data_IF_868383134606
#
_entry.id   IF_868383134606
#
_cell.length_a   1.000
_cell.length_b   1.000
_cell.length_c   1.000
_cell.angle_alpha   90.00
_cell.angle_beta   90.00
_cell.angle_gamma   90.00
#
_symmetry.space_group_name_H-M   'P 1'
#
loop_
_entity.id
_entity.type
_entity.pdbx_description
1 polymer ?
#
# COMPACT_ATOMS: atom_id res chain seq x y z
N UNK A 1 15.19 0.19 21.28
CA UNK A 1 14.61 -1.02 22.89
C UNK A 1 14.69 0.13 23.93
N UNK A 2 16.20 0.45 24.29
CA UNK A 2 16.52 1.07 25.52
C UNK A 2 15.60 2.01 26.39
N UNK A 3 15.09 2.98 25.18
CA UNK A 3 14.58 4.35 25.80
C UNK A 3 13.19 3.73 26.72
N UNK A 4 12.35 2.90 26.27
CA UNK A 4 11.38 2.31 27.01
C UNK A 4 11.11 1.45 28.44
N UNK A 5 12.38 0.97 28.34
CA UNK A 5 12.90 -0.05 29.32
C UNK A 5 13.44 0.81 30.77
N UNK A 6 13.66 2.18 30.21
CA UNK A 6 13.81 2.84 31.91
C UNK A 6 12.93 3.22 32.55
N UNK A 7 11.70 3.66 32.08
CA UNK A 7 10.37 3.89 32.49
C UNK A 7 10.39 2.77 33.76
N UNK A 8 10.02 1.42 33.04
CA UNK A 8 10.31 -0.15 34.26
C UNK A 8 10.98 0.38 35.60
N UNK A 9 10.87 0.08 36.43
CA UNK A 9 11.27 0.14 37.83
C UNK A 9 12.51 -1.00 37.57
N UNK A 10 13.95 -1.45 38.09
CA UNK A 10 14.56 -2.42 38.05
C UNK A 10 13.75 -3.49 39.10
N UNK A 11 13.74 -4.76 38.84
CA UNK A 11 13.77 -5.72 39.70
C UNK A 11 13.22 -7.33 39.15
N UNK A 12 12.93 -7.93 39.86
CA UNK A 12 12.72 -9.43 39.21
C UNK A 12 11.46 -9.48 38.49
N UNK A 13 10.24 -8.69 38.36
CA UNK A 13 9.52 -8.54 37.46
C UNK A 13 10.10 -7.90 35.84
N UNK A 14 10.92 -7.41 36.51
CA UNK A 14 11.29 -6.53 34.82
C UNK A 14 12.41 -7.46 34.52
N UNK A 15 12.99 -8.11 34.80
CA UNK A 15 14.09 -9.17 34.57
C UNK A 15 13.49 -10.54 33.95
N UNK A 16 11.91 -10.94 34.79
CA UNK A 16 10.73 -12.39 33.92
C UNK A 16 10.58 -11.43 32.90
N UNK A 17 9.87 -10.52 32.70
CA UNK A 17 9.16 -9.41 31.54
C UNK A 17 10.50 -9.56 30.22
N UNK A 18 11.91 -8.99 30.66
CA UNK A 18 12.71 -9.59 29.55
C UNK A 18 12.90 -10.70 29.28
N UNK A 19 13.32 -11.75 30.28
CA UNK A 19 13.04 -12.92 29.97
C UNK A 19 12.52 -13.76 28.84
N UNK A 20 11.21 -13.49 28.98
CA UNK A 20 10.24 -14.03 28.30
C UNK A 20 9.94 -13.18 27.04
N UNK A 21 10.24 -11.59 27.24
CA UNK A 21 9.92 -11.12 25.64
C UNK A 21 11.53 -11.47 24.73
N UNK A 22 12.75 -11.75 24.72
CA UNK A 22 13.65 -12.43 24.09
C UNK A 22 13.23 -13.78 24.14
N UNK A 23 12.83 -14.90 24.54
CA UNK A 23 12.45 -16.13 24.67
C UNK A 23 11.32 -16.29 23.07
N UNK A 24 10.34 -15.26 23.36
CA UNK A 24 9.14 -14.89 22.84
C UNK A 24 9.87 -14.46 21.15
N UNK A 25 10.65 -13.25 21.37
CA UNK A 25 11.22 -12.48 20.24
C UNK A 25 11.88 -13.49 18.72
N UNK A 26 12.69 -15.07 19.61
CA UNK A 26 13.89 -15.59 19.34
C UNK A 26 12.40 -16.57 18.36
N UNK A 27 12.07 -17.32 19.07
CA UNK A 27 10.83 -17.85 18.57
C UNK A 27 10.02 -17.17 17.41
N UNK A 28 9.45 -16.46 17.05
CA UNK A 28 9.35 -15.57 16.22
C UNK A 28 9.97 -15.35 15.09
N UNK A 29 11.35 -14.95 15.42
CA UNK A 29 12.53 -15.02 14.36
C UNK A 29 12.50 -16.06 13.87
N UNK A 30 13.20 -17.22 14.77
CA UNK A 30 13.28 -18.98 13.96
C UNK A 30 11.95 -19.14 13.03
N UNK A 31 10.96 -19.23 13.28
CA UNK A 31 9.45 -19.09 13.15
C UNK A 31 10.00 -18.33 11.17
N UNK A 32 10.14 -17.45 10.96
CA UNK A 32 10.47 -16.36 9.96
C UNK A 32 11.64 -16.73 9.42
N UNK A 33 12.34 -17.59 9.88
CA UNK A 33 13.63 -18.15 8.92
C UNK A 33 13.32 -18.72 8.07
N UNK A 34 13.91 -18.39 6.80
CA UNK A 34 14.01 -18.69 5.45
C UNK A 34 12.20 -19.08 5.14
N UNK A 35 11.70 -17.75 5.49
CA UNK A 35 10.14 -17.33 5.13
C UNK A 35 9.99 -17.55 3.54
N UNK A 36 11.36 -16.94 2.78
CA UNK A 36 11.04 -16.51 1.14
C UNK A 36 11.24 -15.67 1.11
N UNK A 37 11.42 -14.20 2.27
CA UNK A 37 11.44 -12.98 2.13
C UNK A 37 12.43 -12.26 1.90
N UNK A 38 13.75 -13.27 2.09
CA UNK A 38 15.44 -13.34 1.97
C UNK A 38 15.65 -13.38 0.72
N UNK A 39 14.82 -14.29 -0.08
CA UNK A 39 14.80 -14.54 -1.73
C UNK A 39 14.82 -13.48 -2.46
N UNK A 40 15.99 -13.56 -3.37
CA UNK A 40 15.79 -12.62 -4.80
C UNK A 40 15.18 -13.41 -5.63
N UNK A 41 14.59 -12.64 -6.71
CA UNK A 41 14.04 -13.17 -7.77
C UNK A 41 13.94 -12.51 -8.98
N UNK A 42 14.50 -13.09 -10.09
CA UNK A 42 14.79 -12.72 -11.42
C UNK A 42 13.55 -12.42 -12.02
N UNK A 43 13.28 -11.23 -12.57
CA UNK A 43 12.31 -10.54 -13.44
C UNK A 43 12.82 -9.90 -14.92
N UNK A 44 12.35 -10.52 -15.57
CA UNK A 44 12.41 -10.21 -17.16
C UNK A 44 11.25 -9.59 -18.31
N UNK A 45 11.36 -8.31 -18.14
CA UNK A 45 9.84 -7.41 -18.45
C UNK A 45 9.43 -7.72 -19.80
N UNK A 46 8.18 -8.38 -20.06
CA UNK A 46 7.93 -8.43 -21.68
C UNK A 46 7.87 -7.02 -22.45
N UNK A 47 7.39 -7.51 -24.17
CA UNK A 47 7.46 -6.60 -24.92
C UNK A 47 6.23 -5.89 -25.68
N UNK A 48 5.06 -6.75 -25.61
CA UNK A 48 3.94 -6.55 -26.27
C UNK A 48 3.31 -5.50 -25.86
N UNK A 49 2.43 -4.97 -26.30
CA UNK A 49 1.80 -3.94 -25.84
C UNK A 49 0.63 -4.19 -24.34
N UNK A 50 1.13 -3.37 -23.54
CA UNK A 50 0.12 -3.99 -22.24
C UNK A 50 1.22 -4.70 -21.26
N UNK A 51 1.87 -5.49 -21.47
CA UNK A 51 3.03 -5.97 -20.45
C UNK A 51 3.70 -5.04 -20.29
N UNK A 52 4.49 -5.09 -18.79
CA UNK A 52 5.36 -4.17 -17.74
C UNK A 52 6.50 -3.89 -18.83
N UNK A 53 7.14 -2.74 -18.99
CA UNK A 53 8.77 -2.65 -19.23
C UNK A 53 9.16 -1.96 -17.84
N UNK A 54 10.79 -1.34 -18.39
CA UNK A 54 10.90 -0.83 -17.60
C UNK A 54 10.90 0.91 -17.68
N UNK A 55 11.10 1.53 -16.78
CA UNK A 55 10.84 2.98 -16.66
C UNK A 55 11.62 3.41 -16.39
N UNK A 56 11.52 5.18 -16.63
CA UNK A 56 12.99 5.78 -16.17
C UNK A 56 13.57 5.95 -15.47
N UNK A 57 14.84 6.16 -14.65
CA UNK A 57 15.20 5.91 -13.35
C UNK A 57 15.64 4.84 -12.66
N UNK A 58 15.16 3.47 -13.43
CA UNK A 58 15.19 1.89 -12.65
C UNK A 58 15.88 0.98 -13.69
N UNK A 59 16.79 -0.03 -13.57
CA UNK A 59 17.31 -0.77 -14.55
C UNK A 59 16.73 -2.60 -14.17
N UNK A 60 15.97 -2.61 -13.12
CA UNK A 60 15.52 -3.76 -12.10
C UNK A 60 14.30 -3.77 -12.43
N UNK A 61 13.68 -4.77 -11.60
CA UNK A 61 12.06 -4.99 -11.13
C UNK A 61 12.20 -5.21 -9.69
N UNK A 62 11.63 -4.47 -8.84
CA UNK A 62 11.64 -4.87 -6.99
C UNK A 62 11.17 -6.04 -6.75
N UNK A 63 11.41 -6.89 -6.12
CA UNK A 63 10.96 -8.03 -5.51
C UNK A 63 9.84 -9.10 -5.96
N UNK A 64 10.21 -9.42 -7.45
CA UNK A 64 9.47 -10.69 -7.93
C UNK A 64 9.49 -11.61 -7.05
N UNK A 65 10.04 -11.82 -5.77
CA UNK A 65 10.48 -13.21 -4.94
C UNK A 65 9.40 -13.44 -4.10
N UNK A 66 8.26 -11.91 -3.65
CA UNK A 66 7.41 -11.53 -2.43
C UNK A 66 6.23 -12.66 -2.95
N UNK A 67 5.90 -13.59 -3.99
CA UNK A 67 5.29 -14.75 -4.85
C UNK A 67 5.88 -15.77 -3.67
N UNK A 68 6.79 -15.94 -3.29
CA UNK A 68 6.89 -17.15 -2.60
C UNK A 68 6.94 -16.92 -1.21
N UNK A 69 7.16 -16.00 -0.97
CA UNK A 69 7.21 -15.41 1.14
C UNK A 69 5.95 -16.02 1.59
N UNK A 70 6.58 -16.80 2.80
CA UNK A 70 5.43 -17.34 3.90
C UNK A 70 4.45 -16.00 4.15
N UNK A 71 3.35 -15.94 4.36
CA UNK A 71 2.21 -14.67 4.90
C UNK A 71 2.01 -14.97 6.15
N UNK A 72 1.79 -14.25 7.04
CA UNK A 72 1.22 -14.22 8.55
C UNK A 72 0.00 -14.92 8.98
N UNK A 73 -1.18 -14.47 7.91
CA UNK A 73 -2.27 -14.50 8.28
C UNK A 73 -3.81 -15.29 7.05
N UNK A 74 -2.20 -15.49 5.69
CA UNK A 74 -3.19 -16.04 4.69
C UNK A 74 -2.40 -17.14 4.70
N UNK A 75 -3.24 -18.23 4.02
CA UNK A 75 -3.12 -19.42 3.41
C UNK A 75 -1.61 -19.69 2.57
N UNK A 76 -1.95 -18.43 1.54
CA UNK A 76 -0.89 -18.52 0.55
C UNK A 76 -1.29 -17.06 0.23
N UNK A 77 -0.19 -16.60 -1.03
CA UNK A 77 0.12 -15.19 -1.62
C UNK A 77 -1.02 -14.67 -2.28
N UNK A 78 -1.56 -16.09 -3.17
CA UNK A 78 -2.70 -16.13 -4.07
C UNK A 78 -3.98 -15.98 -3.09
N UNK A 79 -4.53 -16.57 -2.06
CA UNK A 79 -5.77 -16.13 -1.63
C UNK A 79 -6.86 -14.82 -1.60
N UNK A 80 -5.64 -14.25 -2.33
CA UNK A 80 -7.07 -13.04 -2.46
C UNK A 80 -6.04 -12.11 -3.46
N UNK A 81 -5.44 -12.99 -4.78
CA UNK A 81 -5.59 -12.60 -6.07
C UNK A 81 -6.82 -11.11 -6.45
N UNK A 82 -6.36 -10.18 -6.72
CA UNK A 82 -7.09 -9.76 -7.93
C UNK A 82 -7.51 -10.58 -8.91
N UNK A 83 -8.85 -10.02 -9.37
CA UNK A 83 -9.76 -10.17 -10.47
C UNK A 83 -8.39 -9.76 -11.88
N UNK A 84 -8.36 -10.59 -13.34
CA UNK A 84 -7.78 -9.93 -14.38
C UNK A 84 -8.28 -8.28 -14.11
N UNK A 85 -7.36 -7.54 -14.84
CA UNK A 85 -7.69 -6.18 -14.82
C UNK A 85 -8.67 -6.07 -15.96
N UNK A 86 -9.06 -4.86 -16.66
CA UNK A 86 -9.86 -4.27 -17.60
C UNK A 86 -9.00 -5.01 -19.13
N UNK A 87 -9.81 -5.36 -20.02
CA UNK A 87 -9.30 -5.72 -21.14
C UNK A 87 -8.90 -4.09 -22.11
N UNK A 88 -7.37 -3.92 -22.55
CA UNK A 88 -7.11 -3.00 -23.21
C UNK A 88 -7.55 -2.13 -23.99
N UNK A 89 -8.44 -3.17 -24.94
CA UNK A 89 -9.67 -2.38 -25.78
C UNK A 89 -11.30 -2.41 -24.86
N UNK A 90 -10.94 -2.05 -23.73
CA UNK A 90 -12.43 -1.94 -23.20
C UNK A 90 -12.84 -0.46 -23.30
N UNK A 91 -14.01 0.28 -22.84
CA UNK A 91 -13.98 1.63 -22.43
C UNK A 91 -13.16 1.64 -20.87
N UNK A 92 -13.57 1.08 -20.51
CA UNK A 92 -13.01 0.72 -18.65
C UNK A 92 -11.29 1.04 -18.45
N UNK A 93 -10.55 0.68 -19.47
CA UNK A 93 -9.43 1.35 -19.45
C UNK A 93 -9.27 2.18 -20.02
N UNK A 94 -10.31 2.68 -21.38
CA UNK A 94 -9.73 3.95 -21.87
C UNK A 94 -10.20 5.34 -21.22
N UNK A 95 -10.95 5.08 -20.35
CA UNK A 95 -11.63 6.12 -18.83
C UNK A 95 -10.76 6.64 -18.20
N UNK A 96 -9.70 4.95 -17.52
CA UNK A 96 -9.09 5.40 -16.91
C UNK A 96 -7.37 5.99 -17.36
N UNK A 97 -7.04 5.78 -18.33
CA UNK A 97 -5.98 6.23 -19.60
C UNK A 97 -5.98 7.52 -19.45
N UNK A 98 -7.46 7.84 -19.90
CA UNK A 98 -8.10 9.35 -20.04
C UNK A 98 -7.67 10.12 -18.71
N UNK A 99 -7.76 9.59 -17.63
CA UNK A 99 -8.10 10.29 -16.21
C UNK A 99 -6.20 10.24 -16.16
N UNK A 100 -5.60 9.57 -15.88
CA UNK A 100 -4.37 9.57 -15.57
C UNK A 100 -3.43 10.59 -16.48
N UNK A 101 -3.97 9.97 -17.96
CA UNK A 101 -3.22 11.22 -19.04
C UNK A 101 -3.47 12.92 -18.32
N UNK A 102 -4.60 13.24 -18.00
CA UNK A 102 -5.06 14.43 -17.38
C UNK A 102 -4.04 14.70 -16.21
N UNK A 103 -4.17 14.01 -15.23
CA UNK A 103 -4.42 14.13 -14.09
C UNK A 103 -3.34 13.48 -13.19
N UNK A 104 -2.30 13.09 -14.21
CA UNK A 104 -0.93 11.81 -13.01
C UNK A 104 -0.21 12.93 -14.54
N UNK A 105 -0.07 13.76 -15.53
CA UNK A 105 1.00 14.53 -16.02
C UNK A 105 1.70 15.65 -15.13
N UNK A 106 2.93 15.45 -14.86
CA UNK A 106 3.90 16.26 -14.42
C UNK A 106 3.40 18.06 -14.37
N UNK A 107 3.11 18.30 -15.70
CA UNK A 107 2.21 19.75 -16.79
C UNK A 107 0.78 19.80 -16.71
N UNK A 108 -0.08 18.82 -15.79
CA UNK A 108 -1.31 18.84 -15.38
C UNK A 108 -2.01 20.35 -15.44
N UNK A 109 -3.05 20.55 -16.49
CA UNK A 109 -3.79 21.69 -16.70
C UNK A 109 -5.25 21.58 -15.74
N UNK A 110 -5.06 20.15 -14.94
CA UNK A 110 -6.59 19.93 -14.47
C UNK A 110 -6.36 19.69 -12.84
N UNK A 111 -5.14 18.84 -12.65
CA UNK A 111 -5.26 18.75 -11.42
C UNK A 111 -4.93 19.87 -10.11
N UNK A 112 -5.51 20.20 -9.60
CA UNK A 112 -5.10 21.26 -8.76
C UNK A 112 -4.19 21.13 -7.81
N UNK A 113 -4.35 22.12 -6.91
CA UNK A 113 -2.81 22.44 -5.97
C UNK A 113 -2.94 21.64 -5.12
N UNK A 114 -3.95 20.91 -4.75
CA UNK A 114 -4.53 20.18 -3.22
C UNK A 114 -4.36 18.73 -3.26
N UNK A 115 -5.08 18.49 -5.18
CA UNK A 115 -4.58 17.04 -5.86
C UNK A 115 -2.87 16.98 -5.80
N UNK A 116 -2.51 18.22 -6.47
CA UNK A 116 -0.71 17.74 -5.89
C UNK A 116 -0.16 17.83 -5.10
N UNK A 117 -0.45 18.59 -3.85
CA UNK A 117 -0.51 18.39 -2.55
C UNK A 117 -0.43 16.96 -1.95
N UNK A 118 -1.89 16.21 -2.24
CA UNK A 118 -2.70 14.81 -2.12
C UNK A 118 -1.05 13.73 -2.49
N UNK A 119 -0.79 14.14 -3.78
CA UNK A 119 -0.02 12.86 -4.48
C UNK A 119 1.46 13.24 -3.66
N UNK A 120 2.18 14.01 -3.51
CA UNK A 120 3.27 14.35 -2.42
C UNK A 120 3.03 13.54 -1.44
N UNK A 121 1.83 14.00 -0.35
CA UNK A 121 1.76 13.30 0.66
C UNK A 121 1.67 12.34 0.80
N UNK A 122 0.97 11.29 0.61
CA UNK A 122 0.73 9.58 0.35
C UNK A 122 2.47 9.08 -0.55
N UNK A 123 3.06 9.96 -1.12
CA UNK A 123 4.04 9.14 -1.49
C UNK A 123 5.25 8.81 -0.92
N UNK A 124 5.35 9.05 0.69
CA UNK A 124 6.18 7.95 1.31
C UNK A 124 5.35 6.34 1.23
N UNK A 125 6.21 5.59 2.30
CA UNK A 125 5.57 3.97 2.57
C UNK A 125 4.41 4.13 3.18
N UNK A 126 3.38 3.18 2.38
CA UNK A 126 1.80 3.22 3.13
C UNK A 126 1.93 3.05 4.41
N UNK A 127 3.27 1.53 5.02
CA UNK A 127 3.15 1.11 6.38
C UNK A 127 3.61 2.27 7.27
N UNK A 128 4.38 2.97 6.79
CA UNK A 128 4.70 4.28 7.96
C UNK A 128 3.52 5.54 8.03
N UNK A 129 2.99 5.77 6.57
CA UNK A 129 1.93 6.55 7.08
C UNK A 129 0.79 5.75 7.66
N UNK A 130 0.37 4.55 7.69
CA UNK A 130 -0.50 3.89 8.49
C UNK A 130 -0.43 3.77 9.73
N UNK A 131 0.92 3.43 10.11
CA UNK A 131 1.65 2.83 11.11
C UNK A 131 1.31 4.88 12.29
N UNK A 132 1.36 5.84 11.63
CA UNK A 132 2.17 6.87 12.17
C UNK A 132 0.45 7.35 12.57
N UNK A 133 -0.27 7.48 11.58
CA UNK A 133 -2.00 7.06 12.20
C UNK A 133 -2.45 6.03 12.83
N UNK A 134 -1.94 4.94 12.72
CA UNK A 134 -2.22 3.84 14.33
C UNK A 134 -1.74 4.67 15.38
N UNK A 135 -0.84 4.93 15.82
CA UNK A 135 0.05 5.95 17.22
C UNK A 135 -0.93 6.84 17.27
N UNK A 136 -1.13 7.83 15.99
CA UNK A 136 -1.95 8.99 16.75
C UNK A 136 -3.39 8.59 17.17
N UNK A 137 -4.18 7.92 16.64
CA UNK A 137 -5.20 7.78 16.85
C UNK A 137 -5.29 6.99 18.42
N UNK A 138 -4.98 5.66 18.29
CA UNK A 138 -4.35 5.15 19.46
C UNK A 138 -4.40 5.95 20.85
N UNK A 139 -3.65 6.46 20.77
CA UNK A 139 -3.72 8.08 22.08
C UNK A 139 -4.62 8.55 22.53
N UNK A 140 -4.96 8.96 21.15
CA UNK A 140 -6.23 10.21 20.77
C UNK A 140 -8.08 9.86 21.17
N UNK A 141 -7.95 8.19 20.79
CA UNK A 141 -8.96 7.42 21.45
C UNK A 141 -8.91 6.61 22.61
N UNK A 142 -7.76 6.80 23.53
CA UNK A 142 -7.07 6.66 24.57
C UNK A 142 -6.93 4.93 24.69
N UNK A 143 -7.07 3.76 23.67
CA UNK A 143 -6.52 2.72 23.46
C UNK A 143 -5.46 2.00 24.79
N UNK A 144 -6.42 1.16 25.36
CA UNK A 144 -5.02 0.78 26.49
C UNK A 144 -4.18 -0.19 26.08
N UNK A 145 -3.16 -0.09 26.94
CA UNK A 145 -1.72 -0.83 26.02
C UNK A 145 -1.77 -2.14 25.65
N UNK A 146 -2.83 -3.23 26.01
CA UNK A 146 -3.39 -4.44 25.38
C UNK A 146 -3.65 -4.23 23.84
N UNK A 147 -4.64 -3.32 23.76
CA UNK A 147 -5.74 -2.90 22.89
C UNK A 147 -4.29 -2.47 21.64
N UNK A 148 -4.04 -1.62 21.95
CA UNK A 148 -2.29 -1.08 21.32
C UNK A 148 -1.68 -1.76 20.41
N UNK A 149 -1.28 -2.76 21.51
CA UNK A 149 -0.80 -4.35 20.82
C UNK A 149 -1.34 -5.22 20.14
N UNK A 150 -2.83 -4.99 20.11
CA UNK A 150 -3.16 -5.58 19.24
C UNK A 150 -3.82 -5.23 18.10
N UNK A 151 -3.81 -3.89 18.21
CA UNK A 151 -3.98 -2.92 16.98
C UNK A 151 -2.86 -2.98 15.97
N UNK A 152 -1.33 -2.84 16.87
CA UNK A 152 -0.24 -2.70 15.96
C UNK A 152 0.13 -4.46 15.65
N UNK A 153 -0.46 -5.68 15.94
CA UNK A 153 -0.22 -6.53 15.51
C UNK A 153 -0.61 -6.60 14.19
N UNK A 154 -2.51 -6.70 14.65
CA UNK A 154 -2.81 -6.80 13.27
C UNK A 154 -2.55 -6.17 12.03
N UNK A 155 -2.23 -4.82 12.10
CA UNK A 155 -1.79 -4.15 10.93
C UNK A 155 -1.26 -4.44 10.29
N UNK A 156 0.23 -4.44 11.56
CA UNK A 156 2.00 -5.21 10.63
C UNK A 156 1.48 -6.29 9.95
N UNK A 157 0.94 -7.42 10.60
CA UNK A 157 0.69 -8.52 9.76
C UNK A 157 0.02 -8.42 8.80
N UNK A 158 -1.13 -7.64 8.85
CA UNK A 158 -1.88 -7.43 7.45
C UNK A 158 -1.62 -6.84 6.08
N UNK A 159 -0.74 -5.38 6.74
CA UNK A 159 0.43 -5.14 5.72
C UNK A 159 1.30 -5.64 5.02
N UNK A 160 1.82 -6.56 5.72
CA UNK A 160 2.87 -7.34 5.18
C UNK A 160 2.18 -8.63 4.03
N UNK A 161 1.31 -9.14 4.83
CA UNK A 161 0.14 -10.11 3.63
C UNK A 161 -0.32 -9.42 2.26
N UNK A 162 -0.51 -8.66 3.11
CA UNK A 162 -1.22 -7.79 1.90
C UNK A 162 -0.31 -7.31 0.39
N UNK A 163 1.07 -7.18 1.16
CA UNK A 163 2.36 -6.71 -0.15
C UNK A 163 2.46 -8.23 -1.33
N UNK A 164 2.35 -9.07 -0.17
CA UNK A 164 2.21 -10.41 -0.87
C UNK A 164 1.76 -10.63 -1.91
N UNK A 165 -0.08 -10.72 -1.68
CA UNK A 165 -1.06 -10.84 -2.34
C UNK A 165 -1.11 -9.89 -3.85
N UNK A 166 -0.88 -8.52 -3.32
CA UNK A 166 -0.85 -7.59 -4.16
C UNK A 166 0.47 -7.90 -5.46
N UNK A 167 1.51 -8.33 -4.63
CA UNK A 167 2.65 -8.35 -5.67
C UNK A 167 2.34 -9.69 -6.04
N UNK A 168 1.67 -10.58 -5.78
CA UNK A 168 1.24 -12.09 -6.73
C UNK A 168 0.50 -11.67 -7.87
N UNK A 169 -0.92 -10.98 -7.51
CA UNK A 169 -1.21 -10.50 -8.32
C UNK A 169 -0.70 -9.51 -9.81
N UNK A 170 0.21 -8.75 -9.48
CA UNK A 170 1.19 -7.57 -10.17
C UNK A 170 2.14 -8.46 -11.18
N UNK A 171 2.61 -9.44 -10.81
CA UNK A 171 3.18 -10.31 -11.50
C UNK A 171 2.67 -11.48 -12.65
N UNK A 172 1.00 -11.91 -11.92
CA UNK A 172 0.59 -12.92 -12.66
C UNK A 172 0.21 -12.06 -13.92
N UNK A 173 -0.29 -10.50 -13.81
CA UNK A 173 -0.88 -9.82 -15.07
C UNK A 173 -0.13 -8.97 -15.73
N UNK A 174 1.46 -8.96 -15.17
CA UNK A 174 2.17 -7.91 -15.67
C UNK A 174 2.22 -6.37 -16.58
N UNK A 175 1.06 -5.87 -15.92
CA UNK A 175 0.73 -5.04 -16.82
C UNK A 175 1.24 -3.68 -16.53
N UNK A 176 1.56 -2.85 -17.98
CA UNK A 176 2.32 -1.34 -18.38
C UNK A 176 1.64 -0.38 -17.44
N UNK A 177 2.61 0.24 -16.88
CA UNK A 177 2.25 1.28 -15.96
C UNK A 177 2.17 2.54 -16.65
N UNK A 178 1.51 3.61 -16.15
CA UNK A 178 0.48 4.82 -17.09
C UNK A 178 1.35 5.56 -18.14
N UNK A 179 2.85 5.58 -17.36
CA UNK A 179 4.35 5.99 -18.32
C UNK A 179 4.49 5.38 -19.78
N UNK A 180 4.44 4.30 -19.65
CA UNK A 180 4.51 3.60 -21.34
C UNK A 180 3.42 2.92 -21.76
N UNK A 181 2.26 3.47 -21.21
CA UNK A 181 0.94 3.10 -22.04
C UNK A 181 0.41 4.08 -22.65
N UNK A 182 1.29 5.16 -22.03
CA UNK A 182 0.77 6.80 -22.91
C UNK A 182 1.63 7.22 -23.85
N UNK A 183 2.64 6.41 -23.80
CA UNK A 183 3.89 7.05 -24.56
C UNK A 183 3.57 5.94 -25.91
N UNK A 184 2.73 4.92 -25.39
CA UNK A 184 2.38 3.88 -26.49
C UNK A 184 1.11 3.47 -26.83
N UNK A 185 0.39 5.03 -26.52
CA UNK A 185 -1.47 5.02 -27.18
C UNK A 185 -1.56 4.64 -28.27
N UNK A 186 -2.58 3.75 -28.48
CA UNK A 186 -3.05 3.47 -30.00
C UNK A 186 -2.43 2.56 -30.60
N UNK A 187 -1.49 1.76 -30.30
CA UNK A 187 -0.74 0.26 -30.11
C UNK A 187 -0.94 -0.45 -29.19
N UNK A 188 -2.27 -0.22 -28.51
CA UNK A 188 -2.79 -1.36 -27.77
C UNK A 188 -4.20 -1.77 -28.18
N UNK A 189 -4.38 -1.57 -29.30
CA UNK A 189 -5.89 -1.87 -29.95
C UNK A 189 -6.95 -1.03 -29.51
N UNK A 190 -6.84 -0.08 -29.14
CA UNK A 190 -7.90 0.70 -28.24
C UNK A 190 -7.86 2.03 -29.14
N UNK A 191 -8.73 2.45 -29.79
CA UNK A 191 -8.89 3.74 -30.42
C UNK A 191 -8.77 4.86 -29.45
N UNK A 192 -9.59 5.01 -28.43
CA UNK A 192 -9.56 5.62 -27.21
C UNK A 192 -8.77 6.41 -26.53
N UNK A 193 -7.71 5.41 -26.64
CA UNK A 193 -6.27 5.59 -25.62
C UNK A 193 -5.19 6.37 -26.94
N UNK A 194 -5.25 7.72 -27.16
CA UNK A 194 -4.12 8.52 -27.50
C UNK A 194 -2.49 8.67 -27.37
N UNK A 195 -1.86 8.53 -28.16
CA UNK A 195 -0.36 8.62 -27.75
C UNK A 195 -0.01 10.35 -27.09
N UNK A 196 0.82 9.93 -26.39
CA UNK A 196 1.98 11.32 -25.99
C UNK A 196 3.48 11.00 -25.70
N UNK A 197 3.82 10.97 -26.24
CA UNK A 197 5.83 11.13 -26.27
C UNK A 197 6.27 11.56 -25.25
N UNK A 198 5.93 12.67 -25.03
CA UNK A 198 6.15 13.54 -24.06
C UNK A 198 5.75 14.14 -22.28
N UNK A 199 4.92 12.64 -22.28
CA UNK A 199 3.99 12.88 -21.48
C UNK A 199 4.97 12.11 -20.16
N UNK A 200 5.25 12.88 -19.10
CA UNK A 200 5.84 12.56 -17.88
C UNK A 200 5.07 12.39 -16.57
N UNK A 201 4.89 11.59 -15.93
CA UNK A 201 4.41 11.53 -14.68
C UNK A 201 4.41 12.66 -13.39
N UNK A 202 3.75 12.91 -12.68
CA UNK A 202 4.47 13.80 -11.40
C UNK A 202 5.31 13.30 -10.88
N UNK A 203 5.55 12.17 -10.59
CA UNK A 203 6.86 11.65 -10.19
C UNK A 203 7.23 10.08 -10.47
N UNK A 204 8.58 9.71 -10.39
CA UNK A 204 8.88 8.90 -10.91
C UNK A 204 8.10 7.48 -10.75
N UNK A 205 7.85 6.63 -11.81
CA UNK A 205 7.03 5.69 -11.87
C UNK A 205 8.27 4.81 -11.01
N UNK A 206 7.31 3.60 -9.69
CA UNK A 206 7.93 2.92 -9.29
C UNK A 206 8.30 1.59 -9.83
N UNK A 207 9.56 0.80 -9.91
CA UNK A 207 10.14 -0.45 -10.48
C UNK A 207 9.25 -1.55 -10.51
N UNK A 208 8.18 -1.79 -10.69
CA UNK A 208 7.22 -3.01 -10.44
C UNK A 208 5.67 -2.82 -11.40
N UNK A 209 5.50 -3.93 -12.01
CA UNK A 209 3.99 -4.18 -12.62
C UNK A 209 2.47 -2.82 -11.71
N UNK A 210 1.93 -2.87 -12.57
CA UNK A 210 0.92 -1.71 -12.48
C UNK A 210 -0.40 -2.47 -11.50
N UNK A 211 -0.82 -3.49 -11.91
CA UNK A 211 -1.82 -3.63 -11.22
C UNK A 211 -1.68 -5.17 -10.41
N UNK A 212 -2.67 -5.03 -9.10
CA UNK A 212 -3.17 -3.56 -8.51
C UNK A 212 -2.83 -2.56 -7.92
N UNK A 213 -3.18 -1.25 -7.25
CA UNK A 213 -2.57 -0.51 -6.72
C UNK A 213 -2.18 -1.13 -4.84
N UNK A 214 -0.69 -1.52 -5.08
CA UNK A 214 -0.75 -1.96 -3.49
C UNK A 214 -1.16 -1.04 -2.56
N UNK A 215 -0.52 0.19 -3.23
CA UNK A 215 -0.57 1.68 -2.04
C UNK A 215 -2.16 1.51 -1.31
N UNK A 216 -3.23 2.14 -2.54
CA UNK A 216 -4.41 1.85 -2.42
C UNK A 216 -5.23 0.94 -1.78
N UNK A 217 -4.15 -0.51 -1.94
CA UNK A 217 -4.85 -1.88 -0.80
C UNK A 217 -4.38 -1.45 0.59
N UNK A 218 -3.13 -1.33 0.87
CA UNK A 218 -2.66 -0.36 1.98
C UNK A 218 -3.53 0.45 2.90
N UNK A 219 -3.69 1.68 2.29
CA UNK A 219 -4.81 2.53 2.61
C UNK A 219 -5.99 2.08 3.03
N UNK A 220 -7.12 1.20 2.31
CA UNK A 220 -8.14 0.31 2.69
C UNK A 220 -7.65 -0.43 3.64
N UNK A 221 -6.45 -1.45 3.77
CA UNK A 221 -6.64 -2.35 4.73
C UNK A 221 -6.22 -1.24 6.26
N UNK A 222 -5.48 -0.45 5.98
CA UNK A 222 -5.12 0.42 7.31
C UNK A 222 -6.40 0.69 7.88
N UNK A 223 -7.41 1.55 6.82
CA UNK A 223 -8.75 2.18 7.68
C UNK A 223 -9.24 0.96 7.96
N UNK A 224 -9.48 -0.20 7.69
CA UNK A 224 -10.09 -1.22 8.06
C UNK A 224 -10.00 -1.63 9.31
N UNK A 225 -8.55 -1.79 9.73
CA UNK A 225 -8.01 -2.55 10.45
C UNK A 225 -8.33 -1.23 11.70
N UNK A 226 -7.61 -0.45 11.71
CA UNK A 226 -7.97 0.69 12.27
C UNK A 226 -9.48 0.88 13.16
N UNK A 227 -10.01 0.98 11.95
CA UNK A 227 -11.41 1.72 12.42
C UNK A 227 -12.08 0.38 13.24
N UNK A 228 -11.80 -0.95 12.49
CA UNK A 228 -12.57 -1.97 13.45
C UNK A 228 -11.89 -2.37 14.98
N UNK A 229 -11.00 -2.34 15.01
CA UNK A 229 -9.79 -2.32 16.51
C UNK A 229 -10.94 -1.15 17.54
N UNK A 230 -10.53 0.22 17.04
CA UNK A 230 -11.70 1.39 17.78
C UNK A 230 -12.52 1.48 17.83
N UNK A 231 -13.14 0.66 17.08
CA UNK A 231 -14.74 0.57 16.87
C UNK A 231 -15.75 1.38 16.16
N UNK A 232 -15.06 2.18 15.57
CA UNK A 232 -15.87 3.25 14.34
C UNK A 232 -14.53 3.89 13.73
N UNK A 233 -14.75 4.11 12.47
CA UNK A 233 -14.66 5.27 11.37
C UNK A 233 -14.39 6.44 11.37
N UNK A 234 -15.05 7.13 12.42
CA UNK A 234 -15.42 8.13 12.72
C UNK A 234 -14.09 9.08 13.03
N UNK A 235 -13.06 9.08 13.04
CA UNK A 235 -12.00 9.32 13.68
C UNK A 235 -11.42 10.56 13.25
N UNK A 236 -11.45 11.65 14.15
CA UNK A 236 -10.93 12.96 13.49
C UNK A 236 -9.39 13.29 13.51
N UNK A 237 -8.46 13.29 12.31
CA UNK A 237 -7.19 13.20 12.97
C UNK A 237 -6.30 14.30 12.24
N UNK A 238 -5.16 15.12 12.58
CA UNK A 238 -4.56 15.75 11.56
C UNK A 238 -2.92 15.11 11.81
N UNK A 239 -2.31 14.64 10.57
CA UNK A 239 -1.09 13.99 10.81
C UNK A 239 -0.08 15.09 9.80
N UNK A 240 0.89 14.90 9.88
CA UNK A 240 2.56 14.86 8.87
C UNK A 240 3.06 13.80 8.26
N UNK A 241 3.08 14.05 7.08
CA UNK A 241 3.46 13.14 5.93
C UNK A 241 4.79 13.60 5.90
N UNK A 242 6.37 12.45 6.23
CA UNK A 242 7.55 13.09 5.52
C UNK A 242 7.94 13.16 4.22
N UNK A 243 7.04 12.95 3.07
CA UNK A 243 7.03 13.48 1.77
C UNK A 243 5.85 14.68 1.39
N UNK A 244 5.90 15.23 2.72
CA UNK A 244 4.48 16.25 2.18
C UNK A 244 5.34 17.51 1.50
N UNK A 245 4.56 18.53 0.64
CA UNK A 245 5.32 19.49 0.37
C UNK A 245 5.82 20.71 1.69
N UNK A 246 6.63 21.15 1.28
CA UNK A 246 6.88 22.45 2.40
C UNK A 246 5.65 23.58 2.82
N UNK A 247 4.55 23.82 1.61
CA UNK A 247 3.82 24.56 2.12
C UNK A 247 2.61 23.97 2.46
N UNK A 248 2.42 22.68 2.66
CA UNK A 248 1.70 21.94 2.84
C UNK A 248 2.15 20.74 4.00
N UNK A 249 2.35 20.37 4.82
CA UNK A 249 3.28 20.27 6.06
C UNK A 249 2.10 19.16 6.51
N UNK A 250 0.91 19.76 6.74
CA UNK A 250 -0.13 18.86 7.71
C UNK A 250 -0.80 18.45 6.77
N UNK A 251 -2.09 17.70 7.02
CA UNK A 251 -3.34 17.08 6.39
C UNK A 251 -4.35 16.97 7.61
N UNK A 252 -5.42 17.22 7.61
CA UNK A 252 -6.66 17.09 8.57
C UNK A 252 -7.62 16.03 7.88
N UNK A 253 -7.92 14.97 8.60
CA UNK A 253 -9.27 13.92 7.68
C UNK A 253 -10.25 14.30 8.73
N UNK A 254 -11.46 13.63 8.31
CA UNK A 254 -12.71 13.85 9.20
C UNK A 254 -13.14 12.29 9.50
N UNK A 255 -12.53 11.40 8.59
CA UNK A 255 -12.53 9.41 9.45
C UNK A 255 -11.36 9.21 8.21
N UNK A 256 -11.28 7.96 8.75
CA UNK A 256 -10.14 6.54 7.85
C UNK A 256 -10.92 6.26 6.52
N UNK A 257 -11.63 6.39 6.16
CA UNK A 257 -12.09 6.37 4.91
C UNK A 257 -11.40 7.35 4.09
N UNK A 258 -11.83 8.38 4.02
CA UNK A 258 -11.61 10.06 3.71
C UNK A 258 -9.84 9.19 3.35
N UNK A 259 -9.43 9.15 4.26
CA UNK A 259 -7.74 9.52 4.30
C UNK A 259 -7.05 8.04 3.39
N UNK A 260 -8.12 6.76 3.35
CA UNK A 260 -7.99 5.98 2.43
C UNK A 260 -8.37 6.12 1.25
N UNK A 261 -9.27 7.04 0.62
CA UNK A 261 -9.31 7.75 -0.92
C UNK A 261 -8.51 8.40 -1.31
N UNK A 262 -8.01 9.56 -0.40
CA UNK A 262 -7.08 10.29 -0.99
C UNK A 262 -5.43 9.40 -1.15
N UNK A 263 -5.50 8.96 -0.14
CA UNK A 263 -4.19 7.04 -0.20
C UNK A 263 -4.48 6.98 -1.64
N UNK A 264 -5.48 6.48 -2.33
CA UNK A 264 -5.97 5.88 -3.87
C UNK A 264 -6.05 6.19 -4.89
N UNK A 265 -6.67 7.92 -4.62
CA UNK A 265 -6.14 9.13 -5.71
C UNK A 265 -5.05 9.29 -5.54
N UNK A 266 -4.09 9.80 -4.57
CA UNK A 266 -3.23 9.74 -4.79
C UNK A 266 -2.27 9.49 -5.99
N UNK A 267 -2.42 7.97 -6.22
CA UNK A 267 -1.94 7.31 -7.23
C UNK A 267 -2.22 7.14 -8.61
N UNK A 268 -3.55 8.34 -8.51
CA UNK A 268 -3.47 8.75 -10.21
C UNK A 268 -3.14 9.95 -10.14
N UNK A 269 -3.14 10.80 -9.35
CA UNK A 269 -2.62 12.20 -9.21
C UNK A 269 -0.53 12.55 -9.46
N UNK A 270 -0.14 11.06 -9.01
CA UNK A 270 1.59 10.82 -8.92
C UNK A 270 1.69 10.49 -10.46
N UNK A 271 0.54 9.88 -11.30
CA UNK A 271 0.94 9.41 -12.58
C UNK A 271 1.09 7.89 -12.47
N UNK A 272 1.03 7.14 -11.42
CA UNK A 272 1.49 5.16 -10.69
C UNK A 272 0.60 5.12 -11.52
N UNK A 273 -0.40 4.66 -11.70
CA UNK A 273 -1.92 3.94 -11.28
C UNK A 273 -3.07 4.63 -11.85
N UNK A 274 -3.56 3.69 -12.57
CA UNK A 274 -4.89 3.31 -13.45
C UNK A 274 -6.31 3.25 -12.57
N UNK A 275 -7.19 4.42 -12.81
CA UNK A 275 -8.29 3.88 -11.80
C UNK A 275 -8.60 2.87 -11.08
N UNK A 276 -9.17 1.36 -12.07
CA UNK A 276 -9.74 0.48 -11.97
C UNK A 276 -8.35 -0.28 -10.97
N UNK A 277 -7.29 -0.25 -11.24
CA UNK A 277 -5.95 -0.57 -9.90
C UNK A 277 -6.10 -0.40 -8.98
N UNK A 278 -6.29 1.55 -8.60
CA UNK A 278 -6.79 1.35 -7.25
C UNK A 278 -8.17 1.23 -6.52
N UNK A 279 -9.18 1.40 -7.59
CA UNK A 279 -10.67 0.84 -7.04
C UNK A 279 -10.28 -0.84 -6.60
N UNK A 280 -9.43 -1.86 -7.58
CA UNK A 280 -9.29 -3.04 -6.73
C UNK A 280 -8.36 -2.76 -5.68
N UNK A 281 -6.96 -2.32 -5.46
CA UNK A 281 -6.30 -2.35 -4.68
C UNK A 281 -7.17 -2.14 -3.08
N UNK A 282 -7.95 -1.11 -3.05
CA UNK A 282 -9.21 -1.19 -2.07
C UNK A 282 -9.88 -2.14 -1.80
N UNK A 283 -10.58 -3.07 -2.82
CA UNK A 283 -11.07 -3.94 -3.06
C UNK A 283 -10.31 -5.16 -1.74
N UNK A 284 -9.31 -5.45 -2.55
CA UNK A 284 -8.26 -6.72 -2.10
C UNK A 284 -7.82 -6.58 -0.38
N UNK A 285 -7.33 -4.83 -0.31
CA UNK A 285 -7.37 -4.78 1.19
C UNK A 285 -8.50 -4.42 2.12
N UNK A 286 -9.25 -4.08 1.54
CA UNK A 286 -10.51 -4.37 3.11
C UNK A 286 -10.78 -6.18 2.91
N UNK A 287 -10.98 -7.05 1.64
CA UNK A 287 -10.84 -8.24 1.80
C UNK A 287 -9.87 -9.13 3.06
N UNK A 288 -8.41 -8.46 2.59
CA UNK A 288 -7.52 -9.09 3.34
C UNK A 288 -7.21 -8.60 4.77
N UNK A 289 -7.75 -7.44 5.15
CA UNK A 289 -8.30 -7.26 6.38
C UNK A 289 -9.11 -7.40 7.25
N UNK A 290 -10.39 -7.85 6.62
CA UNK A 290 -11.58 -8.45 7.24
C UNK A 290 -11.06 -10.06 7.31
N UNK A 291 -10.61 -11.18 6.77
CA UNK A 291 -9.69 -11.92 7.11
C UNK A 291 -9.07 -12.01 7.86
N UNK A 292 -8.10 -11.22 8.14
CA UNK A 292 -7.38 -10.80 9.23
C UNK A 292 -8.09 -10.66 10.42
N UNK A 293 -8.41 -10.27 10.62
CA UNK A 293 -9.55 -9.41 11.80
C UNK A 293 -10.86 -10.52 12.10
N UNK A 294 -10.65 -11.12 11.22
CA UNK A 294 -12.19 -11.79 11.20
C UNK A 294 -11.40 -13.85 12.03
N UNK A 295 -10.20 -13.81 11.62
CA UNK A 295 -9.36 -15.38 12.39
C UNK A 295 -8.64 -14.72 13.09
N UNK A 296 -7.83 -14.01 13.28
CA UNK A 296 -6.62 -13.86 13.86
C UNK A 296 -6.87 -12.66 15.07
N UNK A 297 -5.94 -13.16 16.31
CA UNK A 297 -6.09 -12.16 17.63
C UNK A 297 -7.75 -11.54 17.51
N UNK A 298 -8.13 -12.11 17.93
CA UNK A 298 -9.54 -12.22 18.57
C UNK A 298 -9.81 -11.37 19.94
N UNK A 299 -11.01 -10.68 19.73
CA UNK A 299 -10.86 -9.86 21.19
C UNK A 299 -11.06 -10.97 22.25
N UNK A 300 -10.33 -10.79 23.61
CA UNK A 300 -10.47 -11.31 24.23
C UNK A 300 -12.01 -10.83 25.29
N UNK A 301 -12.45 -11.56 25.38
CA UNK A 301 -13.90 -11.88 25.91
C UNK A 301 -13.76 -10.73 27.23
#
# INVERSE_FOLDING_TARGET
>A
CEQWQMDIPAGPAKERGETLGRQVAQKYLAFRDHDGHEKNGDYTPMTKPGDYQYTPGFDYVWKPDFTVARPFTLDSVSQFRSPPPPKLTSSAYAASFREVKAYGSKNSQVRSADQTSIAHWWAEFGEHGWNRIGRLVARQQGLKEVEANRLFALLNMNLYDLYLASFDSKYIYDTWRPYTAIHHGGEDGNPDTEEQKNWEPEMVTPPWPEYPSAHAAVGAAGAEIVSRVLGTARVHFTMRSTTALPGYPERTYEDLDQAANDCADSRIFNGFHFRFATEEGKRQGRAVARHTLDHFLLKIP
#
